data_IF_514950584087
#
_entry.id   IF_514950584087
#
_cell.length_a   1.000
_cell.length_b   1.000
_cell.length_c   1.000
_cell.angle_alpha   90.00
_cell.angle_beta   90.00
_cell.angle_gamma   90.00
#
_symmetry.space_group_name_H-M   'P 1'
#
loop_
_entity.id
_entity.type
_entity.pdbx_description
1 polymer ?
#
# COMPACT_ATOMS: atom_id res chain seq x y z
N UNK A 1 28.14 -7.44 -15.10
CA UNK A 1 27.77 -6.79 -16.22
C UNK A 1 28.05 -5.18 -15.16
N UNK A 2 28.68 -4.39 -16.16
CA UNK A 2 28.39 -3.09 -15.50
C UNK A 2 27.29 -2.34 -15.77
N UNK A 3 26.32 -1.96 -14.44
CA UNK A 3 25.46 -0.63 -14.47
C UNK A 3 25.80 0.60 -14.71
N UNK A 4 25.14 1.15 -15.90
CA UNK A 4 25.30 2.25 -16.63
C UNK A 4 24.94 3.43 -15.63
N UNK A 5 23.49 3.15 -14.92
CA UNK A 5 22.76 4.09 -14.17
C UNK A 5 24.03 3.81 -13.04
N UNK A 6 24.49 2.91 -11.95
CA UNK A 6 25.57 3.19 -10.78
C UNK A 6 26.39 4.03 -11.17
N UNK A 7 27.15 4.63 -12.46
CA UNK A 7 28.30 5.37 -12.84
C UNK A 7 27.52 6.68 -13.60
N UNK A 8 25.92 6.80 -13.58
CA UNK A 8 25.53 8.11 -13.92
C UNK A 8 25.92 9.71 -13.22
N UNK A 9 26.24 10.57 -13.70
CA UNK A 9 26.36 11.92 -13.18
C UNK A 9 25.03 11.72 -11.93
N UNK A 10 24.00 11.83 -12.39
CA UNK A 10 22.15 12.17 -11.94
C UNK A 10 21.96 10.68 -11.16
N UNK A 11 23.10 10.07 -10.93
CA UNK A 11 22.51 8.43 -10.03
C UNK A 11 21.21 8.72 -8.97
N UNK A 12 21.87 9.48 -8.03
CA UNK A 12 20.70 9.84 -7.06
C UNK A 12 19.63 10.34 -7.38
N UNK A 13 19.56 11.21 -8.62
CA UNK A 13 18.42 11.51 -8.97
C UNK A 13 17.42 10.39 -9.97
N UNK A 14 18.10 9.55 -10.41
CA UNK A 14 17.43 8.29 -10.77
C UNK A 14 17.09 7.49 -9.54
N UNK A 15 17.76 7.54 -8.77
CA UNK A 15 17.47 6.46 -7.67
C UNK A 15 15.95 7.15 -6.91
N UNK A 16 16.51 8.60 -6.69
CA UNK A 16 14.83 9.46 -6.34
C UNK A 16 13.99 8.99 -7.24
N UNK A 17 13.74 8.83 -8.62
CA UNK A 17 12.84 8.99 -9.13
C UNK A 17 11.55 7.53 -9.64
N UNK A 18 12.81 6.68 -9.23
CA UNK A 18 12.78 4.90 -8.88
C UNK A 18 11.60 4.99 -7.99
N UNK A 19 12.24 5.71 -6.71
CA UNK A 19 11.55 5.59 -5.20
C UNK A 19 10.78 6.19 -5.30
N UNK A 20 10.20 7.17 -6.06
CA UNK A 20 9.16 7.94 -5.81
C UNK A 20 7.81 7.28 -6.73
N UNK A 21 8.46 6.19 -7.45
CA UNK A 21 7.11 5.58 -8.33
C UNK A 21 7.01 5.73 -9.46
N UNK A 22 8.00 6.58 -10.25
CA UNK A 22 7.23 6.60 -11.51
C UNK A 22 8.10 5.87 -12.52
N UNK A 23 7.35 5.99 -13.29
CA UNK A 23 7.60 4.72 -14.80
C UNK A 23 8.84 4.84 -15.29
N UNK A 24 9.68 3.38 -15.35
CA UNK A 24 10.45 3.13 -15.93
C UNK A 24 11.10 4.07 -17.36
N UNK A 25 10.03 4.01 -17.93
CA UNK A 25 9.70 4.79 -19.13
C UNK A 25 9.78 6.16 -19.53
N UNK A 26 9.15 6.49 -18.29
CA UNK A 26 9.58 8.02 -18.16
C UNK A 26 10.86 8.44 -17.85
N UNK A 27 11.43 7.60 -16.79
CA UNK A 27 12.93 7.89 -16.16
C UNK A 27 13.73 7.81 -17.40
N UNK A 28 13.69 6.64 -18.08
CA UNK A 28 14.06 6.48 -19.17
C UNK A 28 14.71 7.40 -20.29
N UNK A 29 13.64 8.57 -20.61
CA UNK A 29 13.04 9.23 -21.15
C UNK A 29 14.12 10.82 -20.89
N UNK A 30 13.53 10.52 -19.62
CA UNK A 30 13.92 12.45 -18.64
C UNK A 30 15.34 11.81 -18.81
N UNK A 31 16.30 11.17 -18.44
CA UNK A 31 17.73 11.00 -18.22
C UNK A 31 18.73 10.12 -19.05
N UNK A 32 18.01 10.34 -20.41
CA UNK A 32 18.28 9.47 -21.57
C UNK A 32 18.93 7.83 -21.66
N UNK A 33 18.52 7.49 -20.54
CA UNK A 33 19.02 6.46 -20.48
C UNK A 33 17.90 5.21 -21.17
N UNK A 34 18.61 3.68 -20.91
CA UNK A 34 17.46 2.74 -21.46
C UNK A 34 16.56 2.56 -20.41
N UNK A 35 15.23 2.03 -20.85
CA UNK A 35 14.22 1.56 -19.99
C UNK A 35 14.79 0.15 -19.22
N UNK A 36 15.47 -0.90 -20.13
CA UNK A 36 16.33 -2.05 -19.44
C UNK A 36 17.31 -1.77 -18.20
N UNK A 37 17.94 -0.41 -18.57
CA UNK A 37 19.28 -0.07 -17.26
C UNK A 37 18.47 0.12 -16.02
N UNK A 38 17.25 1.12 -15.93
CA UNK A 38 16.11 1.47 -15.12
C UNK A 38 15.77 0.27 -14.12
N UNK A 39 15.50 -0.48 -15.42
CA UNK A 39 14.98 -1.91 -14.39
C UNK A 39 16.14 -2.56 -14.01
N UNK A 40 17.26 -3.43 -14.20
CA UNK A 40 17.94 -3.82 -13.79
C UNK A 40 18.56 -3.48 -12.46
N UNK A 41 19.13 -1.32 -12.51
CA UNK A 41 19.64 -1.30 -11.71
C UNK A 41 18.32 -1.07 -10.38
N UNK A 42 17.08 -0.81 -10.55
CA UNK A 42 15.84 -1.00 -9.39
C UNK A 42 16.22 -2.75 -8.98
N UNK A 43 15.89 -3.50 -9.47
CA UNK A 43 16.27 -4.66 -9.03
C UNK A 43 17.62 -5.58 -8.47
N UNK A 44 18.65 -4.99 -8.72
CA UNK A 44 20.02 -5.43 -8.01
C UNK A 44 20.72 -4.14 -7.19
N UNK A 45 20.97 -2.43 -7.22
CA UNK A 45 21.34 -1.82 -7.29
C UNK A 45 20.81 -0.91 -6.35
N UNK A 46 19.54 -0.79 -6.50
CA UNK A 46 18.87 0.34 -5.66
C UNK A 46 19.26 0.09 -3.96
N UNK A 47 19.60 0.79 -3.13
CA UNK A 47 20.27 0.85 -2.18
C UNK A 47 18.74 0.22 -1.01
N UNK A 48 19.18 -0.92 -0.55
CA UNK A 48 18.08 -1.31 0.42
C UNK A 48 17.57 -0.47 1.34
N UNK A 49 18.97 0.45 1.84
CA UNK A 49 18.02 1.33 2.89
C UNK A 49 17.51 2.69 2.85
N UNK A 50 17.22 2.97 1.02
CA UNK A 50 16.73 3.96 0.81
C UNK A 50 15.16 3.50 0.01
N UNK A 51 14.85 2.04 -0.23
CA UNK A 51 14.02 1.49 -0.40
C UNK A 51 12.79 1.30 0.48
N UNK A 52 13.64 0.94 2.13
CA UNK A 52 13.57 1.38 3.54
C UNK A 52 12.86 2.53 4.08
N UNK A 53 13.48 3.46 3.79
CA UNK A 53 13.08 4.63 4.31
C UNK A 53 12.16 5.15 3.62
N UNK A 54 11.58 5.24 1.75
CA UNK A 54 10.55 5.66 1.62
C UNK A 54 9.36 4.89 2.47
N UNK A 55 9.59 3.70 2.20
CA UNK A 55 8.29 2.61 3.28
C UNK A 55 8.22 3.06 4.47
N UNK A 56 9.12 3.48 5.21
CA UNK A 56 8.90 4.35 6.58
C UNK A 56 8.56 5.42 6.59
N UNK A 57 8.98 6.39 5.38
CA UNK A 57 8.19 7.24 5.42
C UNK A 57 6.90 7.44 4.85
N UNK A 58 6.14 6.64 4.20
CA UNK A 58 5.07 6.46 3.82
C UNK A 58 3.68 5.83 5.08
N UNK A 59 5.02 5.34 6.08
CA UNK A 59 3.86 4.86 7.50
C UNK A 59 3.91 5.87 8.06
N UNK A 60 5.32 6.82 8.19
CA UNK A 60 5.41 7.80 8.94
C UNK A 60 4.13 8.83 8.73
N UNK A 61 4.24 9.12 7.59
CA UNK A 61 3.17 9.60 6.67
C UNK A 61 1.75 8.94 7.24
N UNK A 62 1.58 7.95 7.52
CA UNK A 62 0.24 7.13 7.38
C UNK A 62 -0.23 7.50 8.75
N UNK A 63 0.84 7.37 9.85
CA UNK A 63 0.49 7.79 11.19
C UNK A 63 0.21 9.01 11.67
N UNK A 64 0.65 10.14 10.72
CA UNK A 64 0.33 11.56 11.01
C UNK A 64 -0.59 11.51 10.50
N UNK A 65 -1.22 10.98 9.38
CA UNK A 65 -2.96 11.01 9.19
C UNK A 65 -3.67 10.68 10.43
N UNK A 66 -3.73 9.86 11.20
CA UNK A 66 -4.30 8.85 11.72
C UNK A 66 -4.47 10.03 13.06
N UNK A 67 -3.21 10.31 13.42
CA UNK A 67 -2.95 11.65 14.32
C UNK A 67 -3.81 12.74 14.51
N UNK A 68 -3.83 13.26 13.30
CA UNK A 68 -4.36 14.47 12.65
C UNK A 68 -6.01 14.17 12.78
N UNK A 69 -6.68 13.14 12.10
CA UNK A 69 -7.85 12.78 12.80
C UNK A 69 -8.51 11.94 14.14
N UNK A 70 -7.53 11.80 14.52
CA UNK A 70 -7.73 12.11 16.43
C UNK A 70 -7.77 12.75 16.70
N UNK A 71 -7.04 14.06 16.30
CA UNK A 71 -7.09 15.15 17.10
C UNK A 71 -8.64 16.39 16.57
N UNK A 72 -8.99 16.13 15.13
CA UNK A 72 -10.21 16.00 14.67
C UNK A 72 -10.82 15.65 15.89
N UNK A 73 -11.20 14.70 15.94
CA UNK A 73 -12.41 13.74 16.69
C UNK A 73 -12.28 14.71 18.29
N UNK A 74 -11.28 14.32 18.63
CA UNK A 74 -11.02 15.27 20.08
C UNK A 74 -11.15 16.38 20.60
N UNK A 75 -11.32 17.65 19.43
CA UNK A 75 -11.61 18.94 18.62
C UNK A 75 -13.26 18.62 18.31
N UNK A 76 -13.87 17.84 17.87
CA UNK A 76 -15.28 18.22 17.19
C UNK A 76 -16.12 17.37 18.50
N UNK A 77 -15.48 16.74 19.90
CA UNK A 77 -16.54 16.22 21.01
C UNK A 77 -15.92 17.06 22.15
N UNK A 78 -14.89 17.65 22.28
CA UNK A 78 -14.72 19.52 23.29
C UNK A 78 -16.10 20.19 22.33
N UNK A 79 -15.92 20.41 21.20
CA UNK A 79 -17.08 21.61 20.84
C UNK A 79 -18.93 20.80 20.91
N UNK A 80 -18.80 19.32 20.62
CA UNK A 80 -20.56 18.92 21.13
C UNK A 80 -20.51 19.29 22.69
N UNK A 81 -19.67 18.98 23.50
CA UNK A 81 -19.95 19.41 24.82
C UNK A 81 -19.95 20.54 25.50
N UNK A 82 -19.74 21.59 24.81
CA UNK A 82 -19.56 23.10 25.02
C UNK A 82 -20.99 23.41 24.39
N UNK A 83 -21.55 22.84 23.36
CA UNK A 83 -22.84 23.19 22.54
C UNK A 83 -23.74 22.76 23.55
N UNK A 84 -23.88 21.57 24.22
CA UNK A 84 -24.40 21.21 25.33
C UNK A 84 -24.67 21.72 26.35
N UNK A 85 -23.60 22.05 27.20
CA UNK A 85 -23.40 23.24 27.98
C UNK A 85 -24.44 24.75 27.62
N UNK A 86 -24.15 25.36 26.71
CA UNK A 86 -24.67 26.04 26.08
C UNK A 86 -26.35 26.15 25.60
N UNK A 87 -26.93 24.75 25.70
CA UNK A 87 -28.10 24.66 25.21
C UNK A 87 -28.67 24.84 23.85
N UNK A 88 -27.63 25.26 23.05
CA UNK A 88 -27.73 25.34 21.48
C UNK A 88 -27.53 23.96 20.63
N UNK A 89 -29.04 23.24 20.72
CA UNK A 89 -28.93 22.16 19.97
C UNK A 89 -28.65 22.20 18.24
N UNK A 90 -28.96 23.76 17.86
CA UNK A 90 -28.57 23.76 16.74
C UNK A 90 -27.48 23.72 15.96
N UNK A 91 -26.12 24.32 17.06
CA UNK A 91 -24.75 23.85 16.77
C UNK A 91 -24.04 22.66 16.86
N UNK A 92 -24.80 21.74 17.98
CA UNK A 92 -24.44 20.42 17.95
C UNK A 92 -24.78 19.43 16.61
N UNK A 93 -25.70 19.61 16.17
CA UNK A 93 -26.26 18.62 14.62
C UNK A 93 -25.23 18.60 13.98
N UNK A 94 -24.12 19.87 13.58
CA UNK A 94 -23.14 19.89 12.34
C UNK A 94 -22.32 19.34 13.04
N UNK A 95 -21.30 19.62 14.13
CA UNK A 95 -20.81 18.60 15.44
C UNK A 95 -20.54 17.28 14.91
N UNK A 96 -21.96 17.02 15.55
CA UNK A 96 -22.29 15.17 15.82
C UNK A 96 -22.27 14.71 14.17
N UNK A 97 -22.41 14.95 12.84
CA UNK A 97 -22.15 15.19 11.75
C UNK A 97 -20.40 14.95 11.48
N UNK A 98 -19.87 15.82 11.57
CA UNK A 98 -18.81 15.84 11.49
C UNK A 98 -18.22 14.62 11.87
N UNK A 99 -18.06 14.29 13.12
CA UNK A 99 -17.44 13.39 14.25
C UNK A 99 -17.64 12.43 13.55
N UNK A 100 -19.38 11.89 13.07
CA UNK A 100 -19.27 10.78 12.73
C UNK A 100 -18.01 10.76 11.22
N UNK A 101 -18.44 11.41 10.51
CA UNK A 101 -17.66 11.51 9.29
C UNK A 101 -16.12 11.37 9.59
N UNK A 102 -15.04 11.86 10.33
CA UNK A 102 -14.23 11.28 11.21
C UNK A 102 -14.06 10.22 11.11
N UNK A 103 -14.80 9.62 12.29
CA UNK A 103 -15.31 8.10 12.94
C UNK A 103 -15.28 7.17 11.46
N UNK A 104 -15.57 7.32 10.60
CA UNK A 104 -16.13 6.53 8.85
C UNK A 104 -14.91 6.37 8.42
N UNK A 105 -13.89 8.01 8.50
CA UNK A 105 -12.67 8.06 7.29
C UNK A 105 -11.61 6.95 8.04
N UNK A 106 -11.84 7.00 9.46
CA UNK A 106 -10.71 6.60 10.47
C UNK A 106 -10.75 5.09 10.44
N UNK A 107 -11.96 4.50 10.18
CA UNK A 107 -12.61 3.03 10.02
C UNK A 107 -12.42 2.61 8.07
N UNK A 108 -12.31 3.41 7.61
CA UNK A 108 -11.94 3.41 6.58
C UNK A 108 -10.39 3.26 6.10
N UNK A 109 -9.81 3.77 6.60
CA UNK A 109 -8.31 4.07 6.82
C UNK A 109 -7.51 2.95 7.20
N UNK A 110 -8.41 2.33 8.58
CA UNK A 110 -7.80 1.20 9.48
C UNK A 110 -8.41 -0.37 8.85
N UNK A 111 -9.22 -0.31 7.77
CA UNK A 111 -9.96 -1.09 6.64
C UNK A 111 -10.95 -1.83 7.79
N UNK A 112 -11.60 -1.07 8.65
CA UNK A 112 -12.38 -1.41 9.77
C UNK A 112 -14.30 -1.85 8.83
N UNK A 113 -13.54 -0.58 7.76
CA UNK A 113 -14.85 -0.29 7.07
C UNK A 113 -14.72 -0.80 5.70
N UNK A 114 -14.71 -1.51 5.51
CA UNK A 114 -14.35 -2.32 4.08
C UNK A 114 -16.23 -2.18 3.17
N UNK A 115 -16.39 -1.08 2.80
CA UNK A 115 -17.27 -0.98 1.34
C UNK A 115 -17.23 -1.45 0.24
N UNK A 116 -16.40 -2.27 0.08
CA UNK A 116 -15.89 -3.29 -1.10
C UNK A 116 -15.15 -3.82 -1.09
N UNK A 117 -15.06 -5.18 0.02
CA UNK A 117 -14.34 -6.12 0.28
C UNK A 117 -13.90 -6.79 -1.10
N UNK A 118 -13.25 -6.35 -1.84
CA UNK A 118 -12.53 -7.69 -2.91
C UNK A 118 -11.77 -7.66 -2.52
N UNK A 119 -10.84 -8.62 -1.35
CA UNK A 119 -9.70 -8.77 -1.10
C UNK A 119 -9.31 -9.58 -2.37
N UNK A 120 -8.30 -8.75 -3.47
CA UNK A 120 -7.74 -9.74 -4.51
C UNK A 120 -6.53 -10.18 -4.08
N UNK A 121 -6.81 -11.58 -3.04
CA UNK A 121 -5.64 -12.51 -2.71
C UNK A 121 -4.66 -13.13 -4.02
N UNK A 122 -5.60 -12.92 -4.89
CA UNK A 122 -4.54 -13.23 -6.06
C UNK A 122 -3.32 -11.83 -6.42
N UNK A 123 -3.65 -11.41 -6.01
CA UNK A 123 -2.31 -10.77 -5.85
C UNK A 123 -1.62 -10.11 -4.72
N UNK A 124 -1.66 -11.03 -3.50
CA UNK A 124 -1.07 -10.89 -2.29
C UNK A 124 0.66 -11.62 -2.90
N UNK A 125 1.30 -11.04 -2.80
CA UNK A 125 2.80 -11.53 -2.51
C UNK A 125 3.10 -12.75 -2.14
N UNK A 126 2.60 -12.53 -0.81
CA UNK A 126 2.57 -13.57 -0.04
C UNK A 126 1.69 -15.06 -0.44
N UNK A 127 0.73 -14.68 -1.21
CA UNK A 127 0.11 -16.21 -1.61
C UNK A 127 0.96 -16.81 -2.96
N UNK A 128 1.30 -15.97 -4.18
CA UNK A 128 2.30 -15.86 -4.83
C UNK A 128 3.31 -16.75 -4.21
N UNK A 129 4.25 -16.70 -3.34
CA UNK A 129 5.28 -17.12 -2.96
C UNK A 129 4.42 -18.64 -2.00
N UNK A 130 3.68 -18.47 -1.64
CA UNK A 130 2.90 -19.52 -1.07
C UNK A 130 2.66 -20.82 -2.09
N UNK A 131 1.63 -20.20 -3.07
CA UNK A 131 1.56 -21.03 -4.49
C UNK A 131 2.56 -21.67 -4.74
N UNK A 132 3.66 -20.78 -4.90
CA UNK A 132 4.75 -21.56 -5.49
C UNK A 132 5.58 -22.51 -4.38
N UNK A 133 5.53 -22.62 -3.53
CA UNK A 133 6.00 -23.51 -2.18
C UNK A 133 5.02 -25.05 -2.60
N UNK A 134 3.74 -24.64 -2.64
CA UNK A 134 3.15 -26.13 -2.66
C UNK A 134 3.36 -26.38 -3.78
N UNK A 135 3.21 -25.65 -4.84
CA UNK A 135 3.35 -26.54 -6.56
C UNK A 135 4.99 -27.49 -6.62
N UNK A 136 6.29 -26.60 -5.82
CA UNK A 136 7.22 -27.23 -5.94
C UNK A 136 7.33 -28.29 -5.19
N UNK A 137 6.42 -28.05 -3.73
CA UNK A 137 6.81 -29.43 -2.92
C UNK A 137 5.56 -30.61 -3.36
N UNK A 138 4.77 -30.40 -4.52
CA UNK A 138 4.18 -31.39 -4.75
C UNK A 138 4.82 -31.70 -6.23
N UNK A 139 6.01 -31.55 -6.52
CA UNK A 139 6.77 -32.08 -7.52
C UNK A 139 6.80 -33.63 -7.74
N UNK A 140 7.57 -33.98 -7.07
CA UNK A 140 7.48 -36.03 -6.42
C UNK A 140 6.34 -36.23 -6.73
N UNK A 141 5.33 -36.25 -6.60
CA UNK A 141 3.76 -36.91 -6.04
C UNK A 141 3.13 -36.47 -7.56
N UNK A 142 2.87 -37.10 -8.33
CA UNK A 142 2.18 -36.45 -9.77
C UNK A 142 0.89 -36.71 -9.40
N UNK A 143 0.31 -38.07 -8.11
CA UNK A 143 -0.99 -37.80 -8.06
C UNK A 143 -1.66 -36.88 -6.99
N UNK A 144 -1.19 -36.85 -6.04
CA UNK A 144 -1.68 -35.55 -5.38
C UNK A 144 -1.57 -34.00 -5.81
N UNK A 145 -0.48 -33.74 -6.93
CA UNK A 145 -0.74 -32.34 -7.34
C UNK A 145 -1.80 -32.68 -8.51
N UNK A 146 -2.73 -33.67 -9.52
CA UNK A 146 -3.74 -33.51 -9.98
C UNK A 146 -4.80 -33.63 -9.16
N UNK A 147 -4.66 -34.31 -7.86
CA UNK A 147 -6.31 -34.13 -7.19
C UNK A 147 -6.14 -32.69 -6.75
N UNK A 148 -5.53 -31.81 -5.91
CA UNK A 148 -4.97 -30.25 -5.89
C UNK A 148 -5.82 -29.72 -7.10
N UNK A 149 -5.39 -29.79 -7.94
CA UNK A 149 -5.96 -29.09 -9.58
C UNK A 149 -7.28 -29.19 -9.14
N UNK A 150 -7.80 -30.71 -9.43
CA UNK A 150 -9.10 -30.87 -9.44
C UNK A 150 -10.14 -30.55 -8.65
N UNK A 151 -9.72 -30.65 -7.13
CA UNK A 151 -10.33 -29.39 -6.47
C UNK A 151 -9.98 -27.96 -6.42
N UNK A 152 -9.60 -27.54 -7.03
CA UNK A 152 -9.42 -26.09 -7.28
C UNK A 152 -10.55 -25.72 -8.38
N UNK A 153 -10.36 -26.49 -9.53
CA UNK A 153 -11.22 -26.28 -11.02
C UNK A 153 -12.84 -26.41 -10.19
N UNK A 154 -13.32 -27.33 -9.49
CA UNK A 154 -14.67 -27.30 -8.72
C UNK A 154 -14.91 -26.12 -7.76
N UNK A 155 -13.89 -25.52 -7.33
CA UNK A 155 -13.91 -24.24 -6.26
C UNK A 155 -14.20 -23.02 -7.71
N UNK A 156 -13.45 -23.17 -8.31
CA UNK A 156 -13.51 -22.18 -9.46
C UNK A 156 -15.18 -21.90 -9.87
N UNK A 157 -16.22 -22.89 -9.90
CA UNK A 157 -16.80 -23.25 -10.78
C UNK A 157 -18.37 -23.19 -10.15
N UNK A 158 -18.15 -22.48 -8.70
CA UNK A 158 -19.72 -22.55 -7.80
C UNK A 158 -19.25 -20.72 -7.41
#
# INVERSE_FOLDING_TARGET
MKCSICHHPEREAIDKAILAGQSNRSIAAQYKVSQTAVQRHKDNHLPEHLATSKKAEQVTKADDLISDLQFLKEKALTFLAKAEQSEDMRSAAPLISAAVKVIETLAEVRGELNRQAVINVTMSPVWVETRTVILAALQPYPEAREAVVLALEDTCRR
#
